data_IF_032366599157
#
_entry.id   IF_032366599157
#
_cell.length_a   1.000
_cell.length_b   1.000
_cell.length_c   1.000
_cell.angle_alpha   90.00
_cell.angle_beta   90.00
_cell.angle_gamma   90.00
#
_symmetry.space_group_name_H-M   'P 1'
#
loop_
_entity.id
_entity.type
_entity.pdbx_description
1 polymer ?
#
# COMPACT_ATOMS: atom_id res chain seq x y z
N UNK A 1 4.25 3.61 -8.50
CA UNK A 1 5.56 2.99 -7.90
C UNK A 1 6.00 2.31 -9.44
N UNK A 2 7.39 1.96 -8.86
CA UNK A 2 8.18 0.67 -9.91
C UNK A 2 8.59 1.40 -11.44
N UNK A 3 8.05 2.50 -11.99
CA UNK A 3 8.46 3.35 -13.18
C UNK A 3 9.84 3.82 -12.71
N UNK A 4 10.81 3.23 -13.94
CA UNK A 4 12.33 3.66 -13.79
C UNK A 4 12.84 2.75 -13.18
N UNK A 5 12.91 1.90 -11.95
CA UNK A 5 13.32 0.67 -10.87
C UNK A 5 14.07 -0.17 -12.01
N UNK A 6 15.54 -0.48 -11.72
CA UNK A 6 15.90 -1.79 -11.79
C UNK A 6 16.55 -2.71 -11.05
N UNK A 7 16.79 -3.66 -10.84
CA UNK A 7 17.41 -4.56 -10.57
C UNK A 7 18.78 -4.73 -10.46
N UNK A 8 19.83 -4.23 -10.10
CA UNK A 8 21.14 -4.95 -10.27
C UNK A 8 22.00 -5.81 -9.41
N UNK A 9 22.30 -6.83 -10.33
CA UNK A 9 23.00 -8.11 -9.00
C UNK A 9 24.83 -8.18 -9.25
N UNK A 10 24.73 -7.18 -10.22
CA UNK A 10 26.33 -7.19 -10.56
C UNK A 10 26.73 -5.64 -10.45
N UNK A 11 27.67 -5.41 -10.09
CA UNK A 11 28.66 -3.91 -9.82
C UNK A 11 28.90 -3.78 -11.53
N UNK A 12 29.48 -4.87 -12.25
CA UNK A 12 29.80 -4.01 -13.32
C UNK A 12 28.68 -3.81 -14.09
N UNK A 13 27.42 -4.31 -14.16
CA UNK A 13 26.44 -3.67 -15.09
C UNK A 13 25.58 -2.21 -14.37
N UNK A 14 26.51 -1.85 -13.19
CA UNK A 14 25.62 -0.50 -12.23
C UNK A 14 25.30 0.55 -13.09
N UNK A 15 26.91 1.08 -13.57
CA UNK A 15 27.00 2.54 -14.51
C UNK A 15 26.22 2.11 -15.77
N UNK A 16 25.41 1.25 -16.38
CA UNK A 16 24.86 1.08 -17.50
C UNK A 16 23.23 1.16 -16.96
N UNK A 17 23.19 0.41 -15.88
CA UNK A 17 21.66 0.51 -15.31
C UNK A 17 21.49 1.73 -15.10
N UNK A 18 22.61 2.73 -14.29
CA UNK A 18 22.25 3.80 -13.73
C UNK A 18 21.67 4.88 -14.45
N UNK A 19 22.67 5.25 -15.85
CA UNK A 19 22.60 6.22 -17.41
C UNK A 19 20.99 5.46 -17.47
N UNK A 20 20.53 4.13 -17.91
CA UNK A 20 19.30 3.65 -18.23
C UNK A 20 18.22 4.57 -17.25
N UNK A 21 18.33 4.35 -15.92
CA UNK A 21 17.30 5.12 -14.71
C UNK A 21 16.96 6.41 -15.35
N UNK A 22 18.62 7.20 -14.96
CA UNK A 22 18.23 8.50 -15.53
C UNK A 22 17.47 9.24 -16.76
N UNK A 23 18.01 8.54 -17.69
CA UNK A 23 17.06 9.24 -19.12
C UNK A 23 15.61 8.66 -19.00
N UNK A 24 15.40 7.57 -18.19
CA UNK A 24 14.11 7.29 -17.79
C UNK A 24 13.35 8.51 -16.91
N UNK A 25 14.03 8.25 -15.87
CA UNK A 25 13.55 9.44 -14.74
C UNK A 25 13.62 11.17 -15.68
N UNK A 26 14.08 11.28 -16.37
CA UNK A 26 14.68 12.60 -17.15
C UNK A 26 13.49 12.57 -17.90
N UNK A 27 12.93 11.73 -18.87
CA UNK A 27 11.65 11.46 -20.47
C UNK A 27 10.62 11.59 -19.17
N UNK A 28 10.32 10.68 -18.07
CA UNK A 28 9.15 10.72 -16.92
C UNK A 28 8.66 11.51 -16.50
N UNK A 29 9.70 12.21 -15.87
CA UNK A 29 9.47 12.87 -14.05
C UNK A 29 10.22 14.65 -14.96
N UNK A 30 10.99 14.71 -16.00
CA UNK A 30 11.83 15.91 -15.88
C UNK A 30 13.29 16.21 -15.02
N UNK A 31 13.38 15.47 -14.33
CA UNK A 31 14.46 15.17 -13.32
C UNK A 31 15.07 14.01 -13.16
N UNK A 32 16.18 13.75 -13.62
CA UNK A 32 17.02 12.42 -13.84
C UNK A 32 17.79 11.97 -12.53
N UNK A 33 17.47 12.60 -10.83
CA UNK A 33 17.79 12.08 -10.10
C UNK A 33 17.29 10.70 -10.13
N UNK A 34 18.53 9.80 -9.43
CA UNK A 34 18.08 8.46 -9.05
C UNK A 34 19.03 8.35 -8.08
N UNK A 35 18.55 7.29 -7.10
CA UNK A 35 19.43 6.69 -5.59
C UNK A 35 19.31 5.17 -6.11
N UNK A 36 20.22 4.28 -5.21
CA UNK A 36 20.58 3.27 -5.06
C UNK A 36 19.88 2.61 -3.64
N UNK A 37 19.05 1.81 -3.39
CA UNK A 37 18.21 0.70 -2.31
C UNK A 37 18.98 -0.40 -2.07
N UNK A 38 18.98 -0.62 -1.07
CA UNK A 38 19.36 -2.43 -1.05
C UNK A 38 17.96 -3.18 -1.84
N UNK A 39 18.29 -4.38 -1.95
CA UNK A 39 16.92 -5.14 -2.96
C UNK A 39 16.55 -6.28 -1.82
N UNK A 40 15.68 -6.58 -1.74
CA UNK A 40 14.99 -7.28 -1.44
C UNK A 40 14.74 -8.75 -1.79
N UNK A 41 15.52 -10.16 -2.09
CA UNK A 41 14.64 -10.80 -3.04
C UNK A 41 13.68 -11.57 -2.77
N UNK A 42 13.13 -11.61 -0.86
CA UNK A 42 12.33 -12.23 -0.70
C UNK A 42 11.63 -11.27 0.64
N UNK A 43 10.16 -11.38 0.44
CA UNK A 43 9.78 -9.82 1.42
C UNK A 43 8.05 -10.02 1.17
N UNK A 44 7.82 -9.91 2.28
CA UNK A 44 6.10 -9.20 2.42
C UNK A 44 6.12 -7.96 1.91
N UNK A 45 4.93 -7.77 1.44
CA UNK A 45 4.51 -5.86 1.13
C UNK A 45 3.63 -5.49 2.03
N UNK A 46 4.24 -5.15 3.48
CA UNK A 46 2.66 -4.82 4.38
C UNK A 46 2.55 -3.39 4.28
N UNK A 47 1.52 -2.77 4.38
CA UNK A 47 1.16 -1.26 4.80
C UNK A 47 0.48 -0.96 5.74
N UNK A 48 0.19 0.42 5.94
CA UNK A 48 -0.34 0.76 7.72
C UNK A 48 -1.24 1.73 7.03
N UNK A 49 -2.64 1.97 7.05
CA UNK A 49 -3.49 2.41 6.99
C UNK A 49 -3.42 4.12 7.95
N UNK A 50 -2.84 5.42 7.32
CA UNK A 50 -3.16 6.25 8.77
C UNK A 50 -4.15 7.54 8.11
N UNK A 51 -4.74 8.25 9.18
CA UNK A 51 -5.41 8.96 9.25
C UNK A 51 -4.96 10.03 10.05
N UNK A 52 -4.97 11.37 9.36
CA UNK A 52 -4.54 12.32 10.41
C UNK A 52 -4.85 13.86 9.93
N UNK A 53 -5.55 14.43 11.00
CA UNK A 53 -5.98 15.81 11.18
C UNK A 53 -5.14 16.81 11.33
N UNK A 54 -5.77 18.15 11.45
CA UNK A 54 -4.66 19.56 11.33
C UNK A 54 -4.92 19.47 12.90
N UNK A 55 -5.04 18.99 13.76
CA UNK A 55 -5.04 19.52 15.65
C UNK A 55 -3.85 18.56 16.33
N UNK A 56 -3.31 17.50 15.30
CA UNK A 56 -2.14 16.91 15.21
C UNK A 56 -2.67 15.32 15.92
N UNK A 57 -3.51 15.40 15.94
CA UNK A 57 -3.59 13.20 15.87
C UNK A 57 -3.49 12.60 14.30
N UNK A 58 -2.63 11.61 14.78
CA UNK A 58 -2.24 10.67 13.78
C UNK A 58 -2.55 9.00 14.18
N UNK A 59 -3.69 8.67 13.34
CA UNK A 59 -4.16 7.55 13.68
C UNK A 59 -3.15 6.26 12.54
N UNK A 60 -2.53 4.90 13.32
CA UNK A 60 -2.44 3.90 12.35
C UNK A 60 -3.41 3.25 12.59
N UNK A 61 -4.25 3.26 11.40
CA UNK A 61 -5.73 2.86 11.54
C UNK A 61 -5.91 0.88 11.62
N UNK A 62 -4.96 0.64 10.64
CA UNK A 62 -4.71 -1.24 10.78
C UNK A 62 -3.62 -1.27 9.33
N UNK A 63 -2.92 -2.35 9.73
CA UNK A 63 -2.45 -2.86 8.17
C UNK A 63 -2.97 -3.99 7.67
N UNK A 64 -2.32 -3.65 6.51
CA UNK A 64 -2.67 -4.75 5.18
C UNK A 64 -1.45 -5.73 4.30
N UNK A 65 -1.69 -6.76 4.06
CA UNK A 65 -0.99 -7.70 3.26
C UNK A 65 -1.18 -7.46 2.03
N UNK A 66 -0.12 -7.13 1.19
CA UNK A 66 -0.44 -6.50 -0.25
C UNK A 66 0.55 -7.65 -1.11
N UNK A 67 1.35 -8.27 -1.12
CA UNK A 67 2.58 -9.45 -1.54
C UNK A 67 2.09 -10.67 -2.96
N UNK A 68 0.61 -10.24 -2.49
CA UNK A 68 0.01 -10.95 -4.21
C UNK A 68 -0.08 -10.37 -5.18
N UNK A 69 1.16 -10.30 -5.86
CA UNK A 69 0.83 -8.89 -7.03
C UNK A 69 1.26 -9.71 -8.59
N UNK A 70 1.30 -9.14 -9.27
CA UNK A 70 1.36 -9.36 -10.93
C UNK A 70 2.21 -7.93 -11.68
N UNK A 71 3.30 -8.70 -12.24
CA UNK A 71 3.81 -7.34 -12.42
C UNK A 71 4.01 -5.82 -11.42
N UNK A 72 4.54 -5.79 -10.27
CA UNK A 72 4.19 -5.00 -9.38
C UNK A 72 3.04 -4.08 -9.17
N UNK A 73 1.51 -5.11 -9.56
CA UNK A 73 0.06 -4.63 -9.46
C UNK A 73 -0.28 -5.30 -8.53
N UNK A 74 -1.22 -5.08 -7.41
CA UNK A 74 -1.42 -5.68 -6.10
C UNK A 74 -2.87 -6.47 -7.12
N UNK A 75 -2.85 -7.55 -6.69
CA UNK A 75 -4.26 -8.25 -6.78
C UNK A 75 -5.01 -9.00 -5.75
N UNK A 76 -4.45 -9.19 -4.81
CA UNK A 76 -4.90 -9.45 -3.64
C UNK A 76 -4.27 -8.77 -2.18
N UNK A 77 -5.50 -8.48 -1.68
CA UNK A 77 -5.04 -7.25 -0.50
C UNK A 77 -5.89 -8.33 0.73
N UNK A 78 -5.24 -8.49 1.85
CA UNK A 78 -5.71 -8.62 3.21
C UNK A 78 -5.54 -8.00 4.72
N UNK A 79 -6.76 -8.09 5.07
CA UNK A 79 -6.17 -7.49 6.61
C UNK A 79 -6.52 -8.61 7.67
N UNK A 80 -6.07 -8.98 8.49
CA UNK A 80 -4.53 -8.31 9.44
C UNK A 80 -4.15 -9.40 8.42
N UNK A 81 -2.59 -8.90 8.46
CA UNK A 81 -1.29 -9.58 7.58
C UNK A 81 -0.98 -10.66 8.61
N UNK A 82 -1.43 -11.76 7.12
CA UNK A 82 -0.69 -13.02 8.22
C UNK A 82 0.88 -13.12 8.60
N UNK A 83 2.08 -12.22 7.81
CA UNK A 83 3.05 -12.84 8.63
C UNK A 83 3.01 -11.66 9.57
N UNK A 84 2.05 -10.47 9.99
CA UNK A 84 1.78 -9.55 11.48
C UNK A 84 1.63 -10.35 12.39
N UNK A 85 0.61 -11.02 11.81
CA UNK A 85 0.22 -12.22 13.07
C UNK A 85 1.20 -13.05 13.90
N UNK A 86 1.99 -13.66 12.49
CA UNK A 86 2.77 -14.33 12.95
C UNK A 86 4.26 -13.87 13.94
N UNK A 87 4.54 -12.96 13.81
CA UNK A 87 5.20 -11.89 14.29
C UNK A 87 5.17 -11.08 15.24
N UNK A 88 5.64 -11.40 16.84
CA UNK A 88 5.22 -11.02 17.95
C UNK A 88 5.61 -9.56 17.99
N UNK A 89 5.29 -7.91 18.30
CA UNK A 89 4.98 -6.98 18.12
C UNK A 89 5.54 -6.25 16.86
N UNK A 90 5.79 -6.83 15.80
CA UNK A 90 5.53 -6.59 14.31
C UNK A 90 4.62 -5.14 14.28
N UNK A 91 3.64 -5.30 14.49
CA UNK A 91 2.27 -4.54 14.25
C UNK A 91 2.62 -3.38 14.89
N UNK A 92 2.70 -3.53 16.29
CA UNK A 92 3.27 -1.69 16.99
C UNK A 92 4.51 -1.23 16.39
N UNK A 93 5.74 -1.55 15.78
CA UNK A 93 6.88 -1.14 15.40
C UNK A 93 6.26 -0.51 14.24
N UNK A 94 5.48 -1.29 13.06
CA UNK A 94 4.91 -1.02 12.20
C UNK A 94 4.08 0.00 12.10
N UNK A 95 2.96 0.03 13.54
CA UNK A 95 2.24 1.50 13.48
C UNK A 95 2.79 2.74 13.91
N UNK A 96 3.94 2.56 14.87
CA UNK A 96 4.84 3.88 15.02
C UNK A 96 5.70 4.06 14.23
N UNK A 97 6.06 2.93 13.01
CA UNK A 97 6.82 3.90 12.17
C UNK A 97 6.05 4.71 11.17
N UNK A 98 4.65 4.65 10.75
CA UNK A 98 3.75 4.74 10.14
C UNK A 98 3.43 6.02 10.87
N UNK A 99 3.28 6.13 12.42
CA UNK A 99 2.43 7.56 12.90
C UNK A 99 4.29 7.99 12.84
N UNK A 100 5.09 8.36 12.90
CA UNK A 100 6.50 8.33 13.13
C UNK A 100 6.43 9.59 11.70
N UNK A 101 6.40 8.80 10.39
CA UNK A 101 6.54 9.28 9.20
C UNK A 101 5.75 10.54 8.45
N UNK A 102 4.19 9.96 8.73
CA UNK A 102 3.11 11.08 8.99
C UNK A 102 3.49 12.03 9.41
N UNK A 103 3.99 12.14 10.34
CA UNK A 103 4.08 13.12 11.58
C UNK A 103 5.39 13.99 11.47
N UNK A 104 6.65 13.39 10.98
CA UNK A 104 7.03 14.38 10.37
C UNK A 104 7.23 14.91 9.54
N UNK A 105 6.07 14.98 8.44
CA UNK A 105 5.93 15.73 7.10
C UNK A 105 4.81 16.38 7.49
N UNK A 106 4.19 16.62 8.92
CA UNK A 106 3.06 17.24 9.27
C UNK A 106 1.78 16.98 8.46
N UNK A 107 1.53 15.71 8.03
CA UNK A 107 0.28 15.22 7.22
C UNK A 107 -0.77 15.39 7.76
N UNK A 108 -2.10 15.68 6.66
CA UNK A 108 -3.40 15.80 7.05
C UNK A 108 -4.22 14.83 6.03
N UNK A 109 -5.00 14.21 6.46
CA UNK A 109 -6.03 13.10 5.37
C UNK A 109 -5.65 11.75 5.65
N UNK A 110 -6.23 11.11 4.95
CA UNK A 110 -6.06 9.58 4.48
C UNK A 110 -4.56 9.43 3.43
N UNK A 111 -3.55 8.47 4.13
CA UNK A 111 -2.22 7.99 3.73
C UNK A 111 -2.52 6.59 3.54
N UNK A 112 -1.39 5.98 3.13
CA UNK A 112 -0.66 5.10 3.56
C UNK A 112 1.13 4.93 3.30
N UNK A 113 1.35 4.06 4.52
CA UNK A 113 3.10 3.96 4.77
C UNK A 113 2.94 2.54 4.25
N UNK A 114 4.10 2.42 2.87
CA UNK A 114 4.34 1.08 2.65
C UNK A 114 5.72 0.18 3.24
N UNK A 115 5.62 -0.62 3.55
CA UNK A 115 7.06 -1.46 4.22
C UNK A 115 7.38 -2.41 3.20
N UNK A 116 8.45 -3.00 2.92
CA UNK A 116 8.62 -4.03 2.67
C UNK A 116 9.35 -5.28 3.86
N UNK A 117 8.81 -6.06 4.51
CA UNK A 117 9.28 -6.87 5.63
C UNK A 117 9.59 -8.38 5.54
N UNK A 118 10.19 -8.55 6.12
CA UNK A 118 10.70 -10.37 6.44
C UNK A 118 10.53 -11.07 7.16
N UNK A 119 10.54 -12.56 6.90
CA UNK A 119 9.73 -13.67 7.70
C UNK A 119 10.77 -13.40 9.47
N UNK A 120 11.96 -12.67 9.49
CA UNK A 120 12.58 -12.24 11.07
C UNK A 120 11.75 -11.23 11.82
N UNK A 121 10.59 -10.83 10.96
CA UNK A 121 10.04 -9.08 11.31
C UNK A 121 10.96 -7.72 11.13
N UNK A 122 12.06 -7.83 10.85
CA UNK A 122 12.99 -6.44 10.04
C UNK A 122 12.05 -5.70 8.64
N UNK A 123 11.59 -4.82 8.79
CA UNK A 123 10.71 -4.00 7.94
C UNK A 123 11.84 -2.90 7.54
N UNK A 124 11.58 -2.48 6.05
CA UNK A 124 12.30 -1.34 5.81
C UNK A 124 10.95 -0.74 4.76
N UNK A 125 11.08 0.88 4.94
CA UNK A 125 10.01 1.62 4.54
C UNK A 125 10.65 1.64 2.99
N UNK A 126 9.39 1.83 2.16
CA UNK A 126 9.29 1.88 0.02
C UNK A 126 8.92 3.17 0.26
N UNK A 127 7.80 3.81 0.52
CA UNK A 127 6.86 5.02 0.58
C UNK A 127 5.93 5.66 1.55
N UNK A 128 5.79 6.64 0.98
CA UNK A 128 3.94 6.88 1.62
C UNK A 128 3.49 7.69 0.26
N UNK A 129 2.26 6.79 0.45
CA UNK A 129 0.87 7.16 -0.57
C UNK A 129 0.21 8.52 0.00
N UNK A 130 0.26 9.20 -0.18
CA UNK A 130 -0.71 10.66 0.74
C UNK A 130 -1.68 10.90 -0.48
N UNK A 131 -2.30 9.43 -0.26
CA UNK A 131 -3.94 9.11 -0.97
C UNK A 131 -4.60 8.74 -0.45
N UNK A 132 -5.92 8.06 -0.70
CA UNK A 132 -6.31 6.99 -0.25
C UNK A 132 -6.41 5.78 -1.61
N UNK A 133 -6.11 4.86 -1.17
CA UNK A 133 -5.89 3.36 -2.00
C UNK A 133 -6.78 2.63 -2.24
N UNK A 134 -7.19 1.95 -3.34
CA UNK A 134 -7.56 0.98 -3.84
C UNK A 134 -8.53 0.20 -2.82
N UNK A 135 -6.97 -0.07 -2.43
CA UNK A 135 -7.46 -1.31 -0.94
C UNK A 135 -7.63 -0.98 0.22
N UNK A 136 -8.20 0.46 0.32
CA UNK A 136 -8.76 0.80 1.76
C UNK A 136 -9.91 0.00 2.16
N UNK A 137 -11.16 -0.50 1.04
CA UNK A 137 -12.13 -1.30 1.92
C UNK A 137 -11.70 -2.66 3.04
N UNK A 138 -10.68 -3.27 2.67
CA UNK A 138 -10.03 -4.00 3.50
C UNK A 138 -9.99 -3.34 5.18
N UNK A 139 -9.51 -2.41 5.16
CA UNK A 139 -9.95 -1.82 6.67
C UNK A 139 -10.66 -1.43 6.74
N UNK A 140 -11.66 -0.83 6.12
CA UNK A 140 -12.83 -0.10 6.34
C UNK A 140 -13.64 -1.29 6.97
N UNK A 141 -13.77 -2.28 6.55
CA UNK A 141 -14.79 -3.99 6.90
C UNK A 141 -13.88 -4.32 8.01
N UNK A 142 -13.03 -4.53 8.39
CA UNK A 142 -12.19 -4.55 9.53
C UNK A 142 -12.24 -3.46 11.09
N UNK A 143 -12.53 -2.18 10.78
CA UNK A 143 -12.56 -1.74 11.60
C UNK A 143 -14.05 -0.51 11.72
N UNK A 144 -14.69 -0.90 10.56
CA UNK A 144 -16.00 -0.43 10.71
C UNK A 144 -16.26 1.00 10.20
N UNK A 145 -14.81 1.83 10.01
CA UNK A 145 -14.76 3.31 9.31
C UNK A 145 -15.14 3.14 8.14
N UNK A 146 -15.61 4.28 8.00
CA UNK A 146 -15.63 5.12 6.01
C UNK A 146 -14.38 5.86 6.19
N UNK A 147 -13.23 5.51 5.57
CA UNK A 147 -12.31 6.13 5.39
C UNK A 147 -12.66 7.73 4.09
N UNK A 148 -13.84 7.39 3.23
CA UNK A 148 -13.55 8.70 2.39
C UNK A 148 -14.33 9.32 3.32
N UNK A 149 -15.25 9.28 4.12
CA UNK A 149 -16.35 10.49 5.17
C UNK A 149 -15.08 10.91 6.15
N UNK A 150 -14.16 9.93 6.73
CA UNK A 150 -13.37 10.67 7.48
C UNK A 150 -12.19 11.88 7.01
N UNK A 151 -12.09 10.96 5.47
CA UNK A 151 -11.43 12.41 4.56
C UNK A 151 -12.09 14.10 4.68
N UNK A 152 -13.65 13.75 4.33
CA UNK A 152 -14.61 14.73 4.41
C UNK A 152 -14.40 15.51 5.50
N UNK A 153 -14.18 14.91 6.47
CA UNK A 153 -14.64 15.64 7.89
C UNK A 153 -13.34 15.99 8.16
N UNK A 154 -12.31 15.20 8.27
CA UNK A 154 -10.86 15.92 8.40
C UNK A 154 -10.71 17.40 7.52
N UNK A 155 -10.98 17.18 6.26
CA UNK A 155 -11.25 18.81 5.41
C UNK A 155 -11.95 19.36 5.93
N UNK A 156 -12.56 19.49 6.28
CA UNK A 156 -13.87 20.38 7.16
C UNK A 156 -13.30 21.03 8.31
N UNK A 157 -12.45 20.53 9.22
CA UNK A 157 -11.45 21.00 9.96
C UNK A 157 -11.94 20.19 11.28
N UNK A 158 -12.90 19.15 10.93
CA UNK A 158 -13.09 18.22 12.06
C UNK A 158 -12.05 17.45 13.29
N UNK A 159 -11.86 17.26 14.62
CA UNK A 159 -10.73 16.53 15.25
C UNK A 159 -11.31 15.18 14.81
N UNK A 160 -10.02 14.43 14.99
CA UNK A 160 -10.22 12.86 15.21
C UNK A 160 -10.17 12.56 16.75
N UNK A 161 -10.69 11.20 16.59
CA UNK A 161 -10.77 10.97 18.35
C UNK A 161 -9.13 10.40 18.95
N UNK A 162 -8.72 10.44 19.87
CA UNK A 162 -8.06 9.75 20.49
C UNK A 162 -6.93 8.69 20.19
N UNK A 163 -8.14 8.03 19.78
CA UNK A 163 -7.46 6.53 19.30
C UNK A 163 -8.44 6.37 17.81
N UNK A 164 -8.01 5.29 17.16
CA UNK A 164 -8.75 4.78 16.20
C UNK A 164 -9.43 3.22 17.17
N UNK A 165 -10.42 3.11 16.08
CA UNK A 165 -11.18 2.25 16.57
C UNK A 165 -9.92 0.55 16.47
N UNK A 166 -10.20 -0.25 17.01
CA UNK A 166 -9.83 -1.36 17.16
C UNK A 166 -10.48 -2.48 16.13
N UNK A 167 -9.35 -2.95 15.17
CA UNK A 167 -9.89 -4.06 14.46
C UNK A 167 -10.45 -5.38 14.53
N UNK A 168 -11.18 -5.43 13.73
CA UNK A 168 -12.32 -6.89 14.28
C UNK A 168 -12.27 -7.60 12.97
N UNK A 169 -11.63 -9.50 12.86
CA UNK A 169 -12.08 -9.90 12.18
C UNK A 169 -11.24 -10.30 10.66
N UNK A 170 -11.25 -10.00 9.81
CA UNK A 170 -10.58 -10.31 8.70
C UNK A 170 -11.24 -10.23 7.43
N UNK A 171 -10.30 -9.46 6.48
CA UNK A 171 -11.16 -8.72 5.07
C UNK A 171 -9.87 -9.62 4.07
N UNK A 172 -10.62 -9.89 2.86
CA UNK A 172 -9.50 -9.60 1.78
C UNK A 172 -10.61 -9.20 0.87
N UNK A 173 -9.78 -8.65 -0.46
CA UNK A 173 -10.20 -7.63 -1.07
C UNK A 173 -9.21 -8.60 -2.47
N UNK A 174 -10.04 -8.30 -3.76
CA UNK A 174 -9.67 -9.19 -4.95
C UNK A 174 -9.87 -8.53 -6.35
N UNK A 175 -8.76 -7.68 -6.78
CA UNK A 175 -8.62 -6.99 -7.83
C UNK A 175 -9.21 -7.59 -9.42
N UNK A 176 -10.16 -7.44 -9.62
CA UNK A 176 -10.35 -7.80 -11.54
C UNK A 176 -10.22 -7.19 -12.20
N UNK A 177 -9.59 -7.47 -12.86
CA UNK A 177 -8.47 -6.92 -14.77
C UNK A 177 -8.91 -7.48 -15.42
N UNK A 178 -8.82 -6.69 -16.33
CA UNK A 178 -8.97 -7.31 -17.52
C UNK A 178 -7.61 -7.16 -18.58
N UNK A 179 -7.15 -8.75 -18.22
CA UNK A 179 -5.84 -8.70 -18.92
C UNK A 179 -5.74 -10.62 -19.90
N UNK A 180 -4.68 -10.31 -20.84
CA UNK A 180 -4.65 -11.57 -21.76
C UNK A 180 -3.32 -12.35 -21.36
N UNK A 181 -3.36 -13.57 -20.71
CA UNK A 181 -2.61 -14.59 -19.95
C UNK A 181 -1.85 -14.80 -21.42
N UNK A 182 -2.26 -15.16 -22.23
CA UNK A 182 -1.56 -15.28 -23.71
C UNK A 182 -0.36 -14.30 -23.64
N UNK A 183 -0.45 -12.80 -23.47
CA UNK A 183 0.18 -11.80 -23.87
C UNK A 183 0.88 -11.99 -22.27
N UNK A 184 1.37 -12.10 -21.64
CA UNK A 184 2.02 -12.01 -20.39
C UNK A 184 1.23 -11.15 -19.21
N UNK A 185 0.29 -11.49 -19.53
CA UNK A 185 -1.01 -10.46 -18.50
C UNK A 185 -0.94 -8.95 -18.83
N UNK A 186 -0.79 -8.72 -20.27
CA UNK A 186 -0.73 -7.42 -20.77
C UNK A 186 -2.40 -6.69 -20.61
N UNK A 187 -2.53 -5.40 -20.03
CA UNK A 187 -4.04 -4.74 -19.50
C UNK A 187 -4.92 -4.74 -21.43
N UNK A 188 -5.57 -5.60 -21.25
CA UNK A 188 -6.77 -5.27 -22.53
C UNK A 188 -7.72 -3.84 -22.16
N UNK A 189 -8.14 -3.34 -23.38
CA UNK A 189 -9.56 -2.94 -23.56
C UNK A 189 -10.78 -3.99 -24.62
N UNK A 190 -11.81 -3.63 -23.92
CA UNK A 190 -12.89 -4.27 -24.70
C UNK A 190 -14.37 -3.80 -23.89
N UNK A 191 -15.69 -4.83 -24.55
CA UNK A 191 -16.92 -4.49 -24.46
C UNK A 191 -17.30 -6.07 -23.42
N UNK A 192 -17.54 -5.57 -22.09
CA UNK A 192 -17.68 -6.27 -21.45
C UNK A 192 -19.70 -6.39 -21.78
N UNK A 193 -19.61 -7.63 -21.99
CA UNK A 193 -21.04 -7.96 -22.19
C UNK A 193 -21.79 -8.47 -21.08
N UNK A 194 -21.25 -9.23 -20.55
CA UNK A 194 -22.07 -9.68 -19.35
C UNK A 194 -20.95 -9.62 -18.08
N UNK A 195 -21.74 -8.88 -16.90
CA UNK A 195 -20.77 -8.62 -15.71
C UNK A 195 -21.38 -9.52 -14.48
N UNK A 196 -21.72 -10.36 -13.47
CA UNK A 196 -21.89 -10.96 -12.60
C UNK A 196 -20.89 -11.45 -11.47
N UNK A 197 -21.01 -10.64 -10.67
CA UNK A 197 -20.45 -11.52 -9.28
C UNK A 197 -21.59 -12.13 -8.71
N UNK A 198 -20.93 -13.59 -8.29
CA UNK A 198 -21.97 -14.47 -7.22
C UNK A 198 -22.31 -13.44 -5.82
N UNK A 199 -23.64 -13.62 -5.86
CA UNK A 199 -24.33 -12.86 -4.35
C UNK A 199 -23.17 -13.51 -3.14
N UNK A 200 -22.11 -13.13 -2.61
CA UNK A 200 -21.80 -13.34 -1.82
C UNK A 200 -22.96 -13.07 0.03
N UNK A 201 -23.27 -14.48 0.22
CA UNK A 201 -23.99 -14.13 1.66
C UNK A 201 -23.30 -12.96 2.63
N UNK A 202 -24.45 -12.85 3.20
CA UNK A 202 -23.90 -11.67 4.11
C UNK A 202 -23.51 -11.23 5.20
N UNK A 203 -22.09 -11.97 4.80
CA UNK A 203 -20.87 -11.54 5.57
C UNK A 203 -19.57 -10.82 4.90
N UNK A 204 -19.81 -10.24 3.21
CA UNK A 204 -19.18 -10.19 2.49
C UNK A 204 -20.14 -8.18 1.80
N UNK A 205 -19.45 -6.96 2.15
CA UNK A 205 -20.04 -6.16 1.37
C UNK A 205 -19.37 -6.24 0.13
N UNK A 206 -19.99 -5.21 -0.78
CA UNK A 206 -19.83 -5.73 -2.14
C UNK A 206 -19.93 -4.14 -2.58
#
# INVERSE_FOLDING_TARGET
GGRGMRVVRALADLPEQVQAARREAQSAFGDPTVFCERYLDAGHHVEVQVMADAHGTVWAVGERECSIQRRHQKIIEEAPSPLVERVAGMRDKLFEAARLAATAIGYTGAGTVEFMADEEGEFYFLEMNTRLQVEHPVTELTTGLDLVELQLLVAAGTALDATPPTARGSSIEARLYAEDPAKNWQPQAGTVHQFAVPRAGSQFGL
#
